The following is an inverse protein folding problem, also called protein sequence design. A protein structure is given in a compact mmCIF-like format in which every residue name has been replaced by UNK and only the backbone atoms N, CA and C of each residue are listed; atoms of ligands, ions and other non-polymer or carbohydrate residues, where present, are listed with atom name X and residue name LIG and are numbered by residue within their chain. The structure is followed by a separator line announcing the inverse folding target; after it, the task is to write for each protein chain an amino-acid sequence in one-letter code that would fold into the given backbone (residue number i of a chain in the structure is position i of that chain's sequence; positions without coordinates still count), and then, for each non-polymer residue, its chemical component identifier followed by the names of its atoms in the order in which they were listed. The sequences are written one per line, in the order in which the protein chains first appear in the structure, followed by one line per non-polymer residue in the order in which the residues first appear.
data_IF_158310382077
#
_entry.id   IF_158310382077
#
_cell.length_a   1.000
_cell.length_b   1.000
_cell.length_c   1.000
_cell.angle_alpha   90.00
_cell.angle_beta   90.00
_cell.angle_gamma   90.00
#
_symmetry.space_group_name_H-M   'P 1'
#
loop_
_entity.id
_entity.type
_entity.pdbx_description
1 polymer ?
#
# COMPACT_ATOMS: atom_id res chain seq x y z
N UNK A 1 76.60 -4.42 9.11
CA UNK A 1 76.04 -5.59 9.89
C UNK A 1 75.25 -5.42 9.98
N UNK A 2 73.38 -5.99 9.68
CA UNK A 2 72.57 -5.72 10.12
C UNK A 2 71.84 -6.38 11.14
N UNK A 3 71.39 -6.10 12.49
CA UNK A 3 71.58 -6.28 13.64
C UNK A 3 69.77 -7.62 14.01
N UNK A 4 70.23 -8.73 14.30
CA UNK A 4 68.91 -9.34 14.74
C UNK A 4 67.90 -9.05 15.39
N UNK A 5 68.20 -8.14 15.49
CA UNK A 5 66.60 -7.26 16.15
C UNK A 5 65.70 -6.33 15.03
N UNK A 6 66.67 -5.84 13.91
CA UNK A 6 66.16 -5.24 13.05
C UNK A 6 65.55 -6.09 11.88
N UNK A 7 66.08 -7.44 11.92
CA UNK A 7 65.18 -8.59 11.20
C UNK A 7 64.21 -8.68 11.80
N UNK A 8 64.32 -9.41 12.93
CA UNK A 8 62.78 -9.29 13.56
C UNK A 8 61.74 -8.49 13.67
N UNK A 9 62.22 -7.26 13.85
CA UNK A 9 61.03 -6.03 13.74
C UNK A 9 60.44 -5.81 12.46
N UNK A 10 61.42 -6.02 11.57
CA UNK A 10 60.42 -6.07 9.65
C UNK A 10 59.86 -7.24 9.67
N UNK A 11 60.00 -8.61 10.30
CA UNK A 11 59.37 -9.25 10.49
C UNK A 11 57.64 -8.99 10.83
N UNK A 12 57.94 -8.94 11.98
CA UNK A 12 56.81 -8.64 13.04
C UNK A 12 55.91 -7.36 12.30
N UNK A 13 56.63 -6.21 11.73
CA UNK A 13 55.86 -5.55 11.34
C UNK A 13 54.83 -6.03 9.70
N UNK A 14 55.77 -6.77 9.40
CA UNK A 14 55.16 -7.28 7.74
C UNK A 14 53.92 -7.80 7.90
N UNK A 15 54.56 -8.49 8.81
CA UNK A 15 53.13 -9.48 9.57
C UNK A 15 51.78 -9.16 10.28
N UNK A 16 52.20 -8.12 10.94
CA UNK A 16 50.55 -7.17 10.97
C UNK A 16 50.69 -6.15 10.05
N UNK A 17 51.07 -6.02 9.14
CA UNK A 17 50.45 -5.10 7.86
C UNK A 17 49.83 -5.90 7.19
N UNK A 18 50.08 -7.22 6.85
CA UNK A 18 49.13 -8.01 5.95
C UNK A 18 47.47 -8.54 6.77
N UNK A 19 48.11 -8.87 8.10
CA UNK A 19 46.78 -9.04 9.09
C UNK A 19 45.52 -7.62 8.57
N UNK A 20 46.15 -7.09 8.85
CA UNK A 20 45.34 -5.54 8.62
C UNK A 20 44.65 -5.08 7.33
N UNK A 21 45.51 -5.78 6.02
CA UNK A 21 44.48 -6.06 4.88
C UNK A 21 44.22 -6.78 4.73
N UNK A 22 43.93 -8.00 5.36
CA UNK A 22 43.13 -8.85 5.37
C UNK A 22 41.96 -8.33 6.21
N UNK A 23 41.69 -7.98 7.48
CA UNK A 23 41.00 -7.26 8.36
C UNK A 23 39.98 -6.32 7.17
N UNK A 24 40.60 -5.40 6.83
CA UNK A 24 39.90 -4.58 5.86
C UNK A 24 38.32 -5.17 4.58
N UNK A 25 39.69 -6.27 3.99
CA UNK A 25 38.64 -7.18 3.33
C UNK A 25 37.78 -7.75 3.46
N UNK A 26 37.47 -8.70 4.86
CA UNK A 26 36.72 -8.96 5.52
C UNK A 26 35.16 -8.22 6.01
N UNK A 27 36.17 -6.81 6.63
CA UNK A 27 34.95 -5.86 6.87
C UNK A 27 33.99 -4.91 6.01
N UNK A 28 34.87 -5.25 4.57
CA UNK A 28 34.42 -4.82 3.41
C UNK A 28 33.38 -5.68 2.86
N UNK A 29 33.45 -6.94 2.56
CA UNK A 29 32.42 -8.17 2.50
C UNK A 29 31.26 -7.94 3.46
N UNK A 30 31.72 -8.21 4.69
CA UNK A 30 30.90 -7.91 5.48
C UNK A 30 29.60 -6.87 5.39
N UNK A 31 30.41 -5.90 5.22
CA UNK A 31 29.63 -4.57 4.98
C UNK A 31 28.54 -4.53 3.59
N UNK A 32 29.45 -5.16 2.47
CA UNK A 32 28.48 -5.48 1.33
C UNK A 32 27.29 -6.64 1.21
N UNK A 33 27.55 -7.64 2.24
CA UNK A 33 27.05 -8.28 2.73
C UNK A 33 25.44 -7.67 3.25
N UNK A 34 25.76 -6.69 4.27
CA UNK A 34 24.84 -5.87 5.17
C UNK A 34 24.27 -5.24 3.94
N UNK A 35 24.69 -4.44 3.05
CA UNK A 35 23.59 -3.61 2.21
C UNK A 35 23.22 -4.53 0.85
N UNK A 36 23.88 -5.62 0.87
CA UNK A 36 22.41 -6.74 -0.17
C UNK A 36 21.45 -7.11 0.62
N UNK A 37 21.56 -7.34 1.89
CA UNK A 37 20.54 -8.11 2.95
C UNK A 37 19.56 -6.80 3.03
N UNK A 38 20.20 -5.35 3.52
CA UNK A 38 19.04 -4.17 3.47
C UNK A 38 18.50 -4.04 2.08
N UNK A 39 19.09 -4.27 0.63
CA UNK A 39 18.68 -4.05 -0.52
C UNK A 39 17.33 -5.18 -0.58
N UNK A 40 17.49 -6.80 -0.23
CA UNK A 40 16.79 -7.47 -0.72
C UNK A 40 15.35 -7.28 0.51
N UNK A 41 15.70 -7.37 1.71
CA UNK A 41 14.52 -6.47 2.61
C UNK A 41 13.59 -5.78 1.81
N UNK A 42 14.02 -4.73 1.67
CA UNK A 42 13.27 -3.07 0.84
C UNK A 42 12.58 -3.57 -0.27
N UNK A 43 13.16 -4.42 -0.94
CA UNK A 43 12.61 -5.34 -2.57
C UNK A 43 11.43 -5.70 -2.41
N UNK A 44 11.51 -6.65 -1.24
CA UNK A 44 10.80 -7.51 -0.73
C UNK A 44 9.30 -7.27 -0.58
N UNK A 45 9.99 -5.80 0.40
CA UNK A 45 8.44 -5.15 1.34
C UNK A 45 7.78 -4.17 0.44
N UNK A 46 9.12 -3.62 -0.72
CA UNK A 46 8.28 -2.90 -1.92
C UNK A 46 7.57 -3.85 -2.98
N UNK A 47 7.85 -4.63 -3.10
CA UNK A 47 6.98 -5.85 -3.84
C UNK A 47 5.68 -6.43 -3.18
N UNK A 48 5.72 -6.35 -2.02
CA UNK A 48 4.51 -6.48 -0.82
C UNK A 48 3.48 -5.42 -1.64
N UNK A 49 3.87 -3.66 -0.99
CA UNK A 49 3.06 -3.00 -1.35
C UNK A 49 2.34 -2.95 -2.80
N UNK A 50 3.63 -2.94 -3.90
CA UNK A 50 2.84 -3.51 -5.11
C UNK A 50 1.77 -4.23 -5.65
N UNK A 51 2.13 -5.62 -5.00
CA UNK A 51 1.05 -6.54 -5.44
C UNK A 51 -0.45 -5.94 -4.38
N UNK A 52 -0.15 -5.74 -2.86
CA UNK A 52 -1.98 -5.26 -2.59
C UNK A 52 -2.49 -4.04 -3.31
N UNK A 53 -1.54 -3.30 -3.71
CA UNK A 53 -1.98 -2.48 -4.78
C UNK A 53 -3.10 -2.44 -5.82
N UNK A 54 -2.19 -3.57 -6.32
CA UNK A 54 -2.59 -4.21 -7.64
C UNK A 54 -4.17 -4.96 -7.02
N UNK A 55 -3.88 -5.95 -6.23
CA UNK A 55 -4.89 -6.69 -6.06
C UNK A 55 -6.45 -5.87 -5.56
N UNK A 56 -6.35 -5.12 -4.53
CA UNK A 56 -7.30 -3.96 -4.62
C UNK A 56 -7.52 -3.31 -5.70
N UNK A 57 -6.59 -2.80 -6.60
CA UNK A 57 -7.41 -1.87 -8.10
C UNK A 57 -7.88 -3.12 -9.09
N UNK A 58 -7.57 -3.88 -8.77
CA UNK A 58 -8.27 -5.26 -9.59
C UNK A 58 -9.75 -5.82 -9.13
N UNK A 59 -10.23 -5.62 -8.03
CA UNK A 59 -10.93 -5.85 -7.06
C UNK A 59 -11.89 -5.49 -7.10
N UNK A 60 -11.74 -3.84 -7.09
CA UNK A 60 -12.77 -2.43 -7.38
C UNK A 60 -13.33 -2.47 -8.87
N UNK A 61 -12.19 -2.81 -9.92
CA UNK A 61 -12.15 -3.07 -11.85
C UNK A 61 -13.21 -4.12 -11.96
N UNK A 62 -13.38 -5.45 -11.09
CA UNK A 62 -14.11 -6.39 -10.90
C UNK A 62 -15.62 -6.41 -10.67
N UNK A 63 -15.99 -5.80 -9.18
CA UNK A 63 -17.08 -4.58 -8.62
C UNK A 63 -17.96 -4.10 -9.84
N UNK A 64 -17.10 -2.87 -10.41
CA UNK A 64 -17.78 -2.11 -11.23
C UNK A 64 -17.87 -2.79 -12.33
N UNK A 65 -17.14 -3.68 -12.78
CA UNK A 65 -17.64 -4.44 -14.49
C UNK A 65 -18.99 -5.44 -14.37
N UNK A 66 -18.87 -6.06 -12.80
CA UNK A 66 -19.87 -7.56 -12.70
C UNK A 66 -21.16 -6.27 -12.08
N UNK A 67 -21.40 -4.81 -11.56
CA UNK A 67 -22.28 -4.48 -11.22
C UNK A 67 -22.78 -2.77 -11.83
N UNK A 68 -21.53 -2.72 -12.64
CA UNK A 68 -22.27 -0.96 -13.10
C UNK A 68 -22.58 -1.55 -14.66
N UNK A 69 -24.14 -1.61 -14.81
CA UNK A 69 -24.65 -1.51 -16.25
C UNK A 69 -24.89 0.07 -17.66
N UNK A 70 -23.97 -0.20 -18.33
CA UNK A 70 -24.47 1.43 -19.05
C UNK A 70 -25.19 1.52 -20.20
N UNK A 71 -26.44 1.54 -20.16
CA UNK A 71 -27.23 1.73 -21.47
C UNK A 71 -27.78 3.21 -21.96
N UNK A 72 -27.47 3.57 -22.85
CA UNK A 72 -28.54 4.65 -23.48
C UNK A 72 -27.77 5.87 -22.94
N UNK A 73 -26.18 6.05 -22.05
CA UNK A 73 -26.08 7.23 -21.43
C UNK A 73 -26.30 7.02 -19.56
N UNK A 74 -27.40 5.93 -19.64
CA UNK A 74 -27.92 6.08 -18.31
C UNK A 74 -26.71 5.05 -17.55
N UNK A 75 -26.51 4.89 -16.28
CA UNK A 75 -26.38 4.50 -15.59
C UNK A 75 -26.81 3.81 -14.25
N UNK A 76 -27.28 2.35 -14.66
CA UNK A 76 -27.46 1.45 -13.13
C UNK A 76 -27.15 0.50 -12.24
N UNK A 77 -26.54 0.56 -11.44
CA UNK A 77 -25.77 -0.42 -10.18
C UNK A 77 -27.17 -0.97 -9.70
N UNK A 78 -26.33 -2.46 -9.83
CA UNK A 78 -27.38 -3.97 -9.06
C UNK A 78 -26.77 -3.94 -7.58
N UNK A 79 -27.53 -3.32 -7.41
CA UNK A 79 -27.24 -3.32 -5.29
C UNK A 79 -27.60 -4.65 -5.07
N UNK A 80 -28.51 -5.27 -5.49
CA UNK A 80 -29.31 -6.17 -4.77
C UNK A 80 -28.01 -7.46 -4.85
N UNK A 81 -27.43 -7.37 -6.06
CA UNK A 81 -26.57 -8.49 -6.41
C UNK A 81 -24.77 -8.10 -5.39
N UNK A 82 -24.34 -6.79 -5.18
CA UNK A 82 -23.50 -6.15 -4.39
C UNK A 82 -24.11 -5.91 -2.61
N UNK A 83 -25.18 -6.30 -2.36
CA UNK A 83 -25.16 -6.36 -1.06
C UNK A 83 -25.47 -7.88 -0.59
N UNK A 84 -25.52 -8.51 -1.39
CA UNK A 84 -25.92 -10.58 -1.73
C UNK A 84 -24.52 -10.66 -1.16
N UNK A 85 -23.30 -9.82 -1.91
CA UNK A 85 -22.08 -10.33 -1.48
C UNK A 85 -21.41 -9.57 -0.33
N UNK A 86 -21.99 -8.23 0.21
CA UNK A 86 -21.41 -7.66 1.55
C UNK A 86 -22.83 -6.51 1.69
N UNK A 87 -23.85 -7.45 2.56
CA UNK A 87 -24.79 -6.47 3.37
C UNK A 87 -24.39 -5.10 3.64
N UNK A 88 -23.73 -4.78 4.25
CA UNK A 88 -22.77 -3.22 4.73
C UNK A 88 -22.75 -2.23 3.65
N UNK A 89 -23.16 -2.41 1.80
CA UNK A 89 -23.13 -1.68 0.95
C UNK A 89 -24.56 -0.70 1.24
N UNK A 90 -24.41 0.49 1.57
CA UNK A 90 -25.57 1.26 1.25
C UNK A 90 -25.60 2.10 -0.01
N UNK A 91 -24.84 2.76 -0.47
CA UNK A 91 -24.41 3.46 -1.62
C UNK A 91 -23.19 3.34 -2.81
N UNK A 92 -23.24 4.37 -3.62
CA UNK A 92 -21.99 4.49 -4.45
C UNK A 92 -21.85 5.18 -5.17
N UNK A 93 -20.55 5.71 -5.06
CA UNK A 93 -19.96 7.23 -5.55
C UNK A 93 -19.29 7.23 -6.46
N UNK A 94 -20.02 8.34 -7.32
CA UNK A 94 -19.03 8.51 -8.71
C UNK A 94 -18.91 9.94 -9.25
N UNK A 95 -17.59 10.23 -9.55
CA UNK A 95 -17.43 11.61 -9.21
C UNK A 95 -16.99 11.22 -11.42
N UNK A 96 -17.58 11.90 -12.12
CA UNK A 96 -17.04 11.75 -13.72
C UNK A 96 -15.77 12.97 -14.04
N UNK A 97 -14.98 11.91 -14.92
CA UNK A 97 -13.66 12.66 -15.09
C UNK A 97 -12.80 12.94 -13.74
N UNK A 98 -13.19 11.93 -12.93
CA UNK A 98 -11.86 11.89 -11.62
C UNK A 98 -11.37 10.07 -11.52
N UNK A 99 -12.14 9.45 -11.91
CA UNK A 99 -12.08 8.09 -11.83
C UNK A 99 -12.20 7.14 -10.38
N UNK A 100 -12.99 8.70 -10.02
CA UNK A 100 -13.47 7.69 -8.61
C UNK A 100 -15.17 7.32 -8.62
N UNK A 101 -14.78 6.01 -8.33
CA UNK A 101 -16.43 5.02 -8.67
C UNK A 101 -16.42 3.59 -8.10
N UNK A 102 -16.83 4.03 -6.67
CA UNK A 102 -16.96 2.99 -5.81
C UNK A 102 -17.98 2.58 -5.48
N UNK A 103 -18.12 1.41 -4.59
CA UNK A 103 -19.40 1.18 -3.90
C UNK A 103 -18.99 2.08 -2.59
N UNK A 104 -20.10 2.32 -1.67
CA UNK A 104 -20.13 2.97 -0.29
C UNK A 104 -20.93 1.97 0.33
N UNK A 105 -19.83 1.47 1.51
CA UNK A 105 -20.34 0.88 2.54
C UNK A 105 -20.07 1.32 3.75
N UNK A 106 -21.13 1.22 4.96
CA UNK A 106 -21.23 1.63 6.31
C UNK A 106 -20.99 -0.10 7.34
N UNK A 107 -19.59 0.33 7.88
CA UNK A 107 -19.23 -0.34 9.20
C UNK A 107 -20.16 -0.28 10.58
N UNK A 108 -19.98 -1.04 11.45
CA UNK A 108 -20.24 -0.68 13.21
C UNK A 108 -19.72 0.24 13.34
N UNK A 109 -18.95 0.88 12.84
CA UNK A 109 -17.35 2.06 13.78
C UNK A 109 -16.78 2.43 12.54
N UNK A 110 -16.42 4.10 12.69
CA UNK A 110 -15.39 4.26 11.37
C UNK A 110 -14.31 4.02 11.41
N UNK A 111 -13.54 2.70 12.15
CA UNK A 111 -12.59 1.88 12.12
C UNK A 111 -12.23 0.72 11.00
N UNK A 112 -13.65 0.29 11.34
CA UNK A 112 -13.95 -1.05 10.47
C UNK A 112 -13.41 -1.43 8.86
N UNK A 113 -14.09 -0.35 8.37
CA UNK A 113 -13.69 -0.43 6.70
C UNK A 113 -12.26 1.20 6.35
N UNK A 114 -11.56 1.12 7.56
CA UNK A 114 -10.45 2.19 7.01
C UNK A 114 -9.34 0.97 6.77
N UNK A 115 -9.33 -0.01 7.38
CA UNK A 115 -8.46 -1.07 6.77
C UNK A 115 -8.93 -2.62 6.60
N UNK A 116 -10.02 -2.47 5.73
CA UNK A 116 -10.79 -3.69 4.91
C UNK A 116 -11.55 -3.17 3.71
N UNK A 117 -11.24 -3.87 2.99
CA UNK A 117 -11.84 -3.72 1.83
C UNK A 117 -13.42 -4.16 1.45
N UNK A 118 -13.79 -4.07 0.46
CA UNK A 118 -15.29 -4.61 0.65
C UNK A 118 -16.20 -5.76 0.68
N UNK A 119 -15.11 -6.65 0.58
CA UNK A 119 -14.99 -8.42 0.50
C UNK A 119 -15.12 -8.61 2.18
N UNK A 120 -14.36 -7.39 3.13
CA UNK A 120 -14.11 -7.78 4.51
C UNK A 120 -12.84 -8.50 4.80
N UNK A 121 -11.74 -8.19 3.74
CA UNK A 121 -10.39 -8.53 3.72
C UNK A 121 -9.47 -7.79 4.11
N UNK A 122 -8.48 -7.93 4.84
CA UNK A 122 -7.73 -6.89 4.92
C UNK A 122 -6.82 -6.29 3.94
N UNK A 123 -7.02 -4.94 3.78
CA UNK A 123 -7.16 -3.96 2.58
C UNK A 123 -5.85 -2.85 3.10
N UNK A 124 -5.22 -2.32 2.93
CA UNK A 124 -3.97 -1.07 2.90
C UNK A 124 -5.17 0.13 2.40
N UNK A 125 -5.79 -0.06 1.57
CA UNK A 125 -6.73 0.76 0.33
C UNK A 125 -7.85 1.37 1.26
N UNK A 126 -8.25 0.31 2.27
CA UNK A 126 -9.65 0.54 2.86
C UNK A 126 -10.78 -0.42 1.61
N UNK A 127 -11.85 0.77 1.91
CA UNK A 127 -13.25 1.16 1.30
C UNK A 127 -13.78 2.41 1.51
N UNK A 128 -14.52 2.85 0.22
CA UNK A 128 -15.25 4.06 1.15
C UNK A 128 -16.33 3.85 1.80
N UNK A 129 -16.41 4.50 2.68
CA UNK A 129 -17.62 4.19 3.68
C UNK A 129 -18.35 5.48 4.06
N UNK A 130 -19.56 5.45 4.57
CA UNK A 130 -19.84 6.66 5.12
C UNK A 130 -19.84 6.77 6.74
N UNK A 131 -19.75 7.19 7.16
CA UNK A 131 -19.56 7.82 9.00
C UNK A 131 -20.53 6.61 9.79
N UNK A 132 -20.37 5.83 10.72
CA UNK A 132 -21.37 5.13 11.58
C UNK A 132 -22.38 5.67 11.81
N UNK A 133 -22.41 7.13 12.44
CA UNK A 133 -23.66 7.92 12.77
C UNK A 133 -24.46 8.90 12.12
N UNK A 134 -24.21 8.46 10.52
CA UNK A 134 -25.22 9.47 9.34
C UNK A 134 -26.21 8.28 9.33
N UNK A 135 -27.17 8.26 8.98
CA UNK A 135 -28.36 7.22 8.62
C UNK A 135 -27.92 6.91 7.19
N UNK A 136 -28.30 5.13 6.81
CA UNK A 136 -27.96 4.27 5.65
C UNK A 136 -28.13 4.83 4.43
N UNK A 137 -29.67 5.34 4.56
CA UNK A 137 -30.36 6.03 3.20
C UNK A 137 -30.40 7.36 3.11
N UNK A 138 -28.83 8.07 3.43
CA UNK A 138 -28.15 9.51 3.14
C UNK A 138 -29.77 10.36 3.56
N UNK A 139 -30.17 10.25 4.64
CA UNK A 139 -31.37 11.28 4.57
C UNK A 139 -30.72 12.13 5.89
N UNK A 140 -29.52 11.85 6.28
CA UNK A 140 -28.79 13.00 6.97
C UNK A 140 -28.79 14.15 6.93
N UNK A 141 -29.06 14.91 7.53
CA UNK A 141 -28.56 16.78 7.58
C UNK A 141 -27.07 16.45 6.68
N UNK A 142 -26.06 16.04 7.17
CA UNK A 142 -24.96 16.39 6.93
C UNK A 142 -24.53 14.36 6.65
N UNK A 143 -24.32 14.47 5.67
CA UNK A 143 -24.03 12.68 5.42
C UNK A 143 -22.05 12.87 5.06
N UNK A 144 -21.37 12.11 6.01
CA UNK A 144 -20.14 12.36 5.85
C UNK A 144 -19.45 10.95 5.25
N UNK A 145 -18.37 11.08 4.09
CA UNK A 145 -17.52 9.82 3.38
C UNK A 145 -17.04 9.61 3.40
N UNK A 146 -15.68 9.05 3.87
CA UNK A 146 -14.50 8.94 4.04
C UNK A 146 -13.86 7.81 3.11
N UNK A 147 -12.72 8.05 2.39
CA UNK A 147 -11.52 6.84 1.91
C UNK A 147 -9.85 7.87 1.97
N UNK A 148 -9.67 6.76 1.39
CA UNK A 148 -7.94 7.11 1.80
C UNK A 148 -7.47 7.80 0.28
N UNK A 149 -6.79 8.96 0.77
CA UNK A 149 -5.97 9.82 -0.21
C UNK A 149 -4.80 8.56 -0.38
N UNK A 150 -4.76 7.52 -1.62
CA UNK A 150 -3.66 6.79 -2.09
C UNK A 150 -3.01 7.15 -2.58
N UNK A 151 -1.39 7.25 -3.06
CA UNK A 151 -0.29 7.52 -3.56
C UNK A 151 -0.54 7.05 -4.98
N UNK A 152 -0.71 5.56 -5.42
CA UNK A 152 -1.23 5.44 -6.65
C UNK A 152 -2.90 6.11 -7.14
N UNK A 153 -3.35 6.91 -6.52
CA UNK A 153 -4.50 7.77 -7.54
C UNK A 153 -5.28 7.15 -7.25
N UNK A 154 -5.69 6.16 -6.55
CA UNK A 154 -6.86 5.40 -5.83
C UNK A 154 -7.63 6.11 -4.60
N UNK A 155 -8.70 5.54 -4.75
CA UNK A 155 -9.61 6.35 -4.07
C UNK A 155 -10.04 7.30 -4.11
N UNK A 156 -10.39 8.27 -3.23
CA UNK A 156 -10.17 9.61 -3.18
C UNK A 156 -8.88 10.57 -3.14
N UNK A 157 -7.52 10.09 -3.73
CA UNK A 157 -6.75 10.87 -4.22
C UNK A 157 -7.14 11.93 -5.37
N UNK A 158 -7.58 11.60 -5.78
CA UNK A 158 -8.26 12.50 -7.23
C UNK A 158 -9.46 13.48 -6.85
N UNK A 159 -9.91 13.51 -5.45
CA UNK A 159 -10.56 15.01 -5.12
C UNK A 159 -9.76 15.51 -5.30
N UNK A 160 -8.76 16.39 -4.89
CA UNK A 160 -7.70 16.93 -5.28
C UNK A 160 -8.13 18.12 -7.21
N UNK A 161 -8.49 17.03 -7.40
CA UNK A 161 -8.33 17.83 -8.95
C UNK A 161 -9.49 19.27 -8.67
N UNK A 162 -10.95 19.21 -7.66
CA UNK A 162 -11.86 19.78 -7.33
C UNK A 162 -11.02 21.10 -6.46
N UNK A 163 -10.31 20.84 -6.68
CA UNK A 163 -9.15 22.53 -5.55
C UNK A 163 -8.46 23.69 -6.44
N UNK A 164 -8.92 23.30 -7.85
CA UNK A 164 -8.72 24.45 -9.40
C UNK A 164 -9.71 25.18 -9.23
#
# INVERSE_FOLDING_TARGET
MVSFNEIKYFFCYSKRKGRIVVMKKILYHIFLLLCIAVFCISAYKLYGYYKSYKEAKDTYEKIKKDNVKKTNGDRTIDFDKLRAKNPDIVGWVYAKGTGIDYPIVQGKDNEEYLHMDYNKKKSSSGTIFLDHGCDKSFISDNNIIYGHHMKNGTMFAKLLKFRE
#
